data_IF_466638321634
#
_entry.id   IF_466638321634
#
_cell.length_a   1.000
_cell.length_b   1.000
_cell.length_c   1.000
_cell.angle_alpha   90.00
_cell.angle_beta   90.00
_cell.angle_gamma   90.00
#
_symmetry.space_group_name_H-M   'P 1'
#
loop_
_entity.id
_entity.type
_entity.pdbx_description
1 polymer ?
#
# COMPACT_ATOMS: atom_id res chain seq x y z
N UNK A 1 28.67 -36.09 -19.91
CA UNK A 1 27.86 -36.32 -19.12
C UNK A 1 27.90 -35.98 -17.52
N UNK A 2 27.26 -35.71 -17.10
CA UNK A 2 27.24 -34.59 -15.60
C UNK A 2 27.37 -33.17 -15.74
N UNK A 3 27.02 -32.09 -16.31
CA UNK A 3 26.17 -30.75 -15.08
C UNK A 3 24.77 -30.67 -14.69
N UNK A 4 24.85 -31.72 -13.79
CA UNK A 4 23.46 -31.96 -13.27
C UNK A 4 22.54 -30.15 -12.71
N UNK A 5 21.85 -29.90 -12.85
CA UNK A 5 21.38 -28.26 -12.43
C UNK A 5 21.47 -28.22 -11.03
N UNK A 6 21.48 -26.37 -10.88
CA UNK A 6 21.58 -26.10 -9.39
C UNK A 6 20.15 -26.34 -9.31
N UNK A 7 19.95 -26.80 -8.12
CA UNK A 7 18.16 -27.27 -7.68
C UNK A 7 18.47 -26.08 -7.08
N UNK A 8 17.58 -24.98 -7.29
CA UNK A 8 16.79 -23.95 -6.22
C UNK A 8 16.34 -24.16 -5.59
N UNK A 9 16.47 -24.22 -4.14
CA UNK A 9 15.91 -24.86 -2.82
C UNK A 9 14.57 -23.84 -2.39
N UNK A 10 13.79 -23.89 -2.02
CA UNK A 10 12.86 -23.18 -1.48
C UNK A 10 13.37 -21.68 -1.00
N UNK A 11 13.08 -20.48 -1.91
CA UNK A 11 13.62 -19.53 -1.22
C UNK A 11 12.89 -19.06 -0.09
N UNK A 12 13.81 -18.72 1.06
CA UNK A 12 13.82 -18.54 2.60
C UNK A 12 12.84 -17.23 2.39
N UNK A 13 11.37 -16.60 2.32
CA UNK A 13 10.73 -15.25 2.31
C UNK A 13 10.61 -14.65 3.61
N UNK A 14 11.61 -15.44 4.68
CA UNK A 14 11.41 -15.02 5.79
C UNK A 14 11.50 -13.79 6.07
N UNK A 15 12.39 -13.13 5.62
CA UNK A 15 13.24 -11.83 5.97
C UNK A 15 13.39 -10.62 5.15
N UNK A 16 12.52 -10.52 3.84
CA UNK A 16 12.69 -9.38 3.36
C UNK A 16 12.27 -7.66 4.03
N UNK A 17 13.27 -7.01 4.40
CA UNK A 17 12.94 -5.99 4.50
C UNK A 17 11.91 -5.19 4.34
N UNK A 18 10.71 -4.71 4.39
CA UNK A 18 10.00 -4.17 3.90
C UNK A 18 10.69 -2.68 3.77
N UNK A 19 10.69 -2.40 2.10
CA UNK A 19 11.07 -1.25 1.51
C UNK A 19 11.10 -0.14 1.84
N UNK A 20 11.91 0.47 2.37
CA UNK A 20 11.52 2.18 3.37
C UNK A 20 11.74 3.29 2.53
N UNK A 21 11.19 3.65 1.99
CA UNK A 21 11.25 5.06 0.66
C UNK A 21 11.28 5.83 1.53
N UNK A 22 11.71 6.33 2.90
CA UNK A 22 12.09 7.66 3.08
C UNK A 22 13.43 7.75 2.96
N UNK A 23 14.27 6.76 2.80
CA UNK A 23 15.87 6.95 2.50
C UNK A 23 16.16 6.93 0.73
N UNK A 24 15.23 6.97 0.15
CA UNK A 24 15.66 6.32 -1.34
C UNK A 24 14.08 5.93 -2.23
N UNK A 25 13.23 6.54 -2.76
CA UNK A 25 11.69 6.61 -3.74
C UNK A 25 11.92 5.45 -4.24
N UNK A 26 12.90 4.78 -4.63
CA UNK A 26 12.85 3.57 -5.20
C UNK A 26 12.87 2.08 -4.71
N UNK A 27 13.27 2.37 -3.25
CA UNK A 27 13.24 1.00 -2.20
C UNK A 27 11.71 0.54 -1.66
N UNK A 28 10.98 0.74 -2.91
CA UNK A 28 9.74 -0.07 -2.38
C UNK A 28 9.83 -1.23 -2.49
N UNK A 29 9.00 -2.41 -1.50
CA UNK A 29 8.51 -3.50 -1.68
C UNK A 29 7.24 -3.18 -2.71
N UNK A 30 6.98 -4.42 -3.39
CA UNK A 30 5.20 -4.73 -4.01
C UNK A 30 4.50 -5.70 -2.75
N UNK A 31 5.07 -6.02 -1.81
CA UNK A 31 4.61 -6.80 -1.16
C UNK A 31 3.16 -6.13 -0.21
N UNK A 32 3.44 -5.14 0.28
CA UNK A 32 2.30 -4.57 0.77
C UNK A 32 0.98 -4.07 0.28
N UNK A 33 1.08 -4.14 -1.44
CA UNK A 33 0.22 -4.07 -2.34
C UNK A 33 -0.44 -5.71 -2.51
N UNK A 34 0.66 -6.71 -2.86
CA UNK A 34 -0.03 -7.91 -2.80
C UNK A 34 -0.73 -8.40 -1.34
N UNK A 35 -0.53 -8.16 -0.21
CA UNK A 35 -1.37 -8.04 0.85
C UNK A 35 -2.57 -7.56 0.56
N UNK A 36 -2.41 -6.19 0.09
CA UNK A 36 -4.20 -5.33 0.04
C UNK A 36 -5.08 -5.57 -0.53
N UNK A 37 -4.34 -6.71 -2.05
CA UNK A 37 -4.82 -6.92 -2.80
C UNK A 37 -5.93 -8.37 -2.41
N UNK A 38 -4.81 -9.25 -2.13
CA UNK A 38 -5.39 -10.50 -0.52
C UNK A 38 -6.23 -10.55 0.18
N UNK A 39 -6.03 -9.15 0.90
CA UNK A 39 -7.52 -9.08 2.21
C UNK A 39 -8.70 -8.52 1.14
N UNK A 40 -8.91 -7.87 -0.23
CA UNK A 40 -10.05 -7.50 -0.42
C UNK A 40 -10.25 -8.92 -1.72
N UNK A 41 -9.80 -9.82 -2.17
CA UNK A 41 -10.27 -10.77 -2.81
C UNK A 41 -10.78 -11.87 -1.60
N UNK A 42 -10.47 -12.10 -0.42
CA UNK A 42 -10.51 -12.61 0.71
C UNK A 42 -11.93 -12.06 1.29
N UNK A 43 -11.61 -10.75 1.35
CA UNK A 43 -13.13 -10.08 1.98
C UNK A 43 -14.65 -10.60 1.17
N UNK A 44 -14.62 -10.58 -0.61
CA UNK A 44 -15.48 -11.07 -1.19
C UNK A 44 -16.04 -12.07 -1.08
N UNK A 45 -14.67 -13.30 -1.06
CA UNK A 45 -14.97 -14.59 -0.85
C UNK A 45 -16.08 -15.15 0.38
N UNK A 46 -15.84 -14.21 1.72
CA UNK A 46 -16.10 -14.52 2.54
C UNK A 46 -17.45 -13.81 3.04
N UNK A 47 -17.72 -12.50 2.37
CA UNK A 47 -19.09 -11.58 2.64
C UNK A 47 -19.09 -11.27 3.21
N UNK A 48 -17.60 -10.46 3.95
CA UNK A 48 -16.98 -9.44 4.72
C UNK A 48 -16.35 -8.14 4.36
N UNK A 49 -16.22 -6.73 5.50
CA UNK A 49 -15.81 -5.99 4.84
C UNK A 49 -14.32 -6.13 4.62
N UNK A 50 -13.25 -5.41 3.96
CA UNK A 50 -12.11 -5.62 3.26
C UNK A 50 -11.27 -5.02 4.90
N UNK A 51 -10.47 -4.66 5.18
CA UNK A 51 -9.32 -4.09 6.13
C UNK A 51 -9.60 -2.26 5.18
N UNK A 52 -9.74 -1.87 4.48
CA UNK A 52 -10.03 -0.82 4.35
C UNK A 52 -10.86 -0.43 2.54
N UNK A 53 -12.41 -0.37 3.94
CA UNK A 53 -13.29 0.17 2.64
C UNK A 53 -13.39 1.34 2.06
N UNK A 54 -14.70 1.86 1.39
CA UNK A 54 -14.79 2.69 0.34
C UNK A 54 -14.70 4.08 1.28
N UNK A 55 -15.63 4.31 2.93
CA UNK A 55 -15.56 5.66 3.58
C UNK A 55 -14.40 5.38 4.19
N UNK A 56 -13.52 4.31 4.66
CA UNK A 56 -12.01 4.56 4.98
C UNK A 56 -11.16 5.04 3.85
N UNK A 57 -11.62 4.47 2.70
CA UNK A 57 -10.50 5.09 1.61
C UNK A 57 -10.41 7.02 1.62
N UNK A 58 -12.10 7.45 1.27
CA UNK A 58 -11.66 8.28 1.03
C UNK A 58 -11.37 9.57 2.38
N UNK A 59 -10.76 8.78 3.37
CA UNK A 59 -10.15 9.68 4.45
C UNK A 59 -8.81 10.08 3.56
N UNK A 60 -7.65 9.31 2.94
CA UNK A 60 -6.46 9.92 2.05
C UNK A 60 -6.85 10.55 0.72
N UNK A 61 -8.31 10.64 0.54
CA UNK A 61 -8.96 11.82 -0.67
C UNK A 61 -8.77 13.10 0.55
N UNK A 62 -9.45 13.28 1.17
CA UNK A 62 -9.20 14.18 2.11
C UNK A 62 -8.31 15.48 2.61
N UNK A 63 -7.19 13.91 2.68
CA UNK A 63 -5.49 14.99 3.35
C UNK A 63 -4.98 15.17 2.04
N UNK A 64 -4.97 14.81 0.73
CA UNK A 64 -4.58 15.07 -0.46
C UNK A 64 -5.41 16.29 -1.02
N UNK A 65 -6.73 16.59 -0.51
CA UNK A 65 -7.32 17.34 -0.78
C UNK A 65 -6.97 18.91 -0.38
N UNK A 66 -6.88 18.52 0.95
CA UNK A 66 -6.42 19.57 2.32
C UNK A 66 -5.35 19.90 1.68
N UNK A 67 -4.28 19.19 0.81
CA UNK A 67 -2.73 19.62 0.79
C UNK A 67 -2.32 20.81 0.16
N UNK A 68 -3.64 20.00 -1.55
CA UNK A 68 -3.49 21.37 -2.08
C UNK A 68 -3.92 22.45 -2.32
N UNK A 69 -5.60 22.31 -1.20
CA UNK A 69 -6.09 23.70 -1.12
C UNK A 69 -5.20 24.53 -0.25
N UNK A 70 -4.56 24.03 1.13
CA UNK A 70 -3.93 24.63 1.24
C UNK A 70 -2.44 25.34 0.67
N UNK A 71 -2.11 24.65 -0.05
CA UNK A 71 -0.79 25.26 -0.65
C UNK A 71 -1.45 26.30 -1.46
N UNK A 72 -2.79 26.13 -1.84
CA UNK A 72 -3.21 27.84 -2.73
C UNK A 72 -3.09 29.00 -2.24
N UNK A 73 -3.86 28.34 -0.98
CA UNK A 73 -4.53 29.65 0.06
C UNK A 73 -3.00 29.72 1.11
N UNK A 74 -2.30 29.09 1.20
CA UNK A 74 -0.90 29.34 2.06
C UNK A 74 -1.55 29.54 3.48
N UNK A 75 -2.53 28.93 4.08
CA UNK A 75 -3.17 28.80 5.16
C UNK A 75 -3.84 27.07 5.75
N UNK A 76 -4.02 27.27 7.03
CA UNK A 76 -4.56 25.88 7.32
C UNK A 76 -6.03 25.31 6.45
N UNK A 77 -6.03 24.30 6.38
CA UNK A 77 -7.27 23.68 5.70
C UNK A 77 -8.03 22.63 6.89
N UNK A 78 -9.09 23.23 7.58
CA UNK A 78 -9.71 22.37 8.42
C UNK A 78 -10.77 21.08 7.44
N UNK A 79 -10.76 20.30 8.22
CA UNK A 79 -11.80 19.05 7.80
C UNK A 79 -13.22 19.25 8.39
N UNK A 80 -14.05 18.16 7.70
CA UNK A 80 -13.44 17.85 6.42
C UNK A 80 -13.58 19.13 5.42
N UNK A 81 -13.11 18.69 4.21
CA UNK A 81 -12.53 19.45 3.20
C UNK A 81 -13.76 20.05 2.36
N UNK A 82 -14.40 21.67 2.63
CA UNK A 82 -15.63 22.14 1.77
C UNK A 82 -15.03 22.09 0.21
N UNK A 83 -16.14 21.93 -0.65
CA UNK A 83 -16.23 22.13 -2.20
C UNK A 83 -15.62 23.42 -2.48
#
# INVERSE_FOLDING_TARGET
DSKRGKRIGPEDHSHKKLGDASSDPTHFSSENHKLQIKDFIEAINKDKEPLVNGIEGRKSLEIVRAIYKSGKASKPIKFPVSD
#
